data_IF_515266957501
#
_entry.id   IF_515266957501
#
_cell.length_a   1.000
_cell.length_b   1.000
_cell.length_c   1.000
_cell.angle_alpha   90.00
_cell.angle_beta   90.00
_cell.angle_gamma   90.00
#
_symmetry.space_group_name_H-M   'P 1'
#
loop_
_entity.id
_entity.type
_entity.pdbx_description
1 polymer ?
#
# COMPACT_ATOMS: atom_id res chain seq x y z
N UNK A 1 -11.88 -31.03 -5.16
CA UNK A 1 -11.96 -30.22 -5.95
C UNK A 1 -11.80 -28.80 -6.01
N UNK A 2 -11.02 -28.11 -6.95
CA UNK A 2 -10.45 -26.57 -6.60
C UNK A 2 -11.84 -25.81 -7.06
N UNK A 3 -11.88 -24.70 -5.85
CA UNK A 3 -12.73 -23.30 -6.37
C UNK A 3 -11.67 -22.21 -6.68
N UNK A 4 -11.04 -22.32 -7.74
CA UNK A 4 -9.84 -20.51 -7.79
C UNK A 4 -9.55 -20.31 -9.66
N UNK A 5 -10.86 -20.58 -10.03
CA UNK A 5 -10.81 -20.55 -11.15
C UNK A 5 -11.97 -19.85 -11.85
N UNK A 6 -12.01 -18.40 -11.71
CA UNK A 6 -13.03 -17.03 -11.90
C UNK A 6 -12.57 -16.13 -11.81
N UNK A 7 -11.58 -15.52 -12.70
CA UNK A 7 -10.99 -14.59 -12.97
C UNK A 7 -10.55 -14.19 -14.12
N UNK A 8 -11.17 -14.47 -14.83
CA UNK A 8 -10.87 -13.87 -16.14
C UNK A 8 -11.79 -13.77 -17.20
N UNK A 9 -12.73 -12.19 -16.70
CA UNK A 9 -13.48 -11.71 -17.30
C UNK A 9 -13.32 -9.75 -18.04
N UNK A 10 -12.60 -9.70 -19.35
CA UNK A 10 -12.52 -8.36 -19.91
C UNK A 10 -11.18 -8.48 -20.37
N UNK A 11 -11.36 -9.21 -21.29
CA UNK A 11 -9.99 -9.21 -22.86
C UNK A 11 -11.26 -8.51 -23.59
N UNK A 12 -10.81 -7.29 -23.76
CA UNK A 12 -11.21 -6.18 -24.95
C UNK A 12 -9.93 -6.70 -26.15
N UNK A 13 -10.84 -6.95 -27.46
CA UNK A 13 -10.14 -7.81 -28.58
C UNK A 13 -9.27 -6.83 -29.54
N UNK A 14 -7.89 -7.03 -29.65
CA UNK A 14 -7.20 -6.37 -31.27
C UNK A 14 -8.22 -6.94 -32.23
N UNK A 15 -8.35 -5.79 -32.80
CA UNK A 15 -7.78 -6.47 -35.03
C UNK A 15 -6.50 -6.32 -35.33
N UNK A 16 -5.95 -7.88 -35.96
CA UNK A 16 -4.95 -7.35 -36.78
C UNK A 16 -5.90 -7.86 -38.34
N UNK A 17 -5.28 -6.81 -38.97
CA UNK A 17 -5.02 -6.58 -40.73
C UNK A 17 -4.78 -5.37 -41.09
N UNK A 18 -3.78 -5.02 -42.38
CA UNK A 18 -3.17 -5.92 -43.14
C UNK A 18 -2.06 -5.35 -43.60
N UNK A 19 -1.07 -5.55 -44.82
CA UNK A 19 0.20 -5.51 -45.38
C UNK A 19 -0.10 -4.18 -46.11
N UNK A 20 1.28 -3.63 -46.63
CA UNK A 20 1.25 -2.87 -48.12
C UNK A 20 2.44 -2.27 -47.94
N UNK A 21 3.99 -2.59 -47.70
CA UNK A 21 4.48 -2.37 -49.65
C UNK A 21 5.11 -1.11 -49.57
N UNK A 22 6.44 -1.10 -49.25
CA UNK A 22 7.51 -0.03 -50.35
C UNK A 22 7.11 0.89 -50.73
N UNK A 23 8.03 2.25 -50.88
CA UNK A 23 8.95 2.79 -51.38
C UNK A 23 9.56 3.70 -50.80
N UNK A 24 10.58 3.70 -51.71
CA UNK A 24 12.47 4.23 -51.20
C UNK A 24 12.02 6.10 -51.44
N UNK A 25 12.66 6.97 -51.19
CA UNK A 25 13.55 7.94 -51.86
C UNK A 25 13.70 8.72 -50.77
N UNK A 26 15.28 8.99 -51.11
CA UNK A 26 16.13 9.84 -50.25
C UNK A 26 15.75 10.93 -50.70
N UNK A 27 16.59 12.39 -49.95
CA UNK A 27 17.71 13.40 -50.26
C UNK A 27 16.75 14.60 -48.95
N UNK A 28 17.96 15.22 -48.54
CA UNK A 28 17.73 16.44 -47.79
C UNK A 28 18.21 16.81 -46.75
N UNK A 29 19.41 17.61 -46.59
CA UNK A 29 19.87 18.06 -45.49
C UNK A 29 19.45 19.23 -44.53
N UNK A 30 19.41 19.51 -43.75
CA UNK A 30 19.28 21.20 -43.18
C UNK A 30 18.58 21.11 -41.76
N UNK A 31 19.36 20.36 -40.02
CA UNK A 31 19.81 21.88 -39.82
C UNK A 31 18.68 22.83 -38.85
N UNK A 32 18.78 22.19 -37.92
CA UNK A 32 18.39 23.03 -36.48
C UNK A 32 18.24 22.52 -35.22
N UNK A 33 19.33 23.02 -34.94
CA UNK A 33 19.93 22.30 -33.69
C UNK A 33 18.23 23.23 -32.39
N UNK A 34 17.44 21.95 -31.82
CA UNK A 34 17.03 22.43 -31.34
C UNK A 34 17.35 21.77 -29.93
N UNK A 35 17.92 22.92 -29.03
CA UNK A 35 18.18 23.34 -27.40
C UNK A 35 17.12 22.34 -26.93
N UNK A 36 16.93 20.66 -26.64
CA UNK A 36 16.40 20.20 -25.57
C UNK A 36 17.04 20.38 -24.51
N UNK A 37 16.97 21.57 -23.84
CA UNK A 37 17.19 21.15 -22.18
C UNK A 37 16.32 19.87 -22.05
N UNK A 38 16.92 18.61 -21.54
CA UNK A 38 16.74 17.41 -21.60
C UNK A 38 16.96 17.99 -19.65
N UNK A 39 15.88 18.11 -18.60
CA UNK A 39 16.24 18.06 -17.04
C UNK A 39 16.84 16.51 -16.92
N UNK A 40 18.05 16.53 -17.29
CA UNK A 40 18.70 14.98 -16.53
C UNK A 40 18.78 15.24 -15.33
N UNK A 41 17.35 14.29 -14.63
CA UNK A 41 17.50 14.23 -13.80
C UNK A 41 18.96 13.32 -13.24
N UNK A 42 19.84 13.85 -12.44
CA UNK A 42 20.92 13.34 -12.01
C UNK A 42 20.79 12.18 -11.32
N UNK A 43 20.53 10.69 -10.90
CA UNK A 43 20.74 9.67 -9.45
C UNK A 43 21.46 10.48 -9.19
N UNK A 44 20.85 10.88 -7.82
CA UNK A 44 21.90 11.25 -6.81
C UNK A 44 22.23 9.37 -5.89
N UNK A 45 23.58 9.40 -6.02
CA UNK A 45 24.23 8.10 -5.58
C UNK A 45 23.97 7.96 -4.25
N UNK A 46 24.02 6.43 -4.28
CA UNK A 46 23.24 6.12 -2.95
C UNK A 46 23.99 5.82 -2.36
N UNK A 47 25.39 6.24 -2.68
CA UNK A 47 26.50 6.81 -1.32
C UNK A 47 26.90 8.02 -0.77
N UNK A 48 26.14 9.00 -1.25
CA UNK A 48 25.88 10.69 -1.05
C UNK A 48 25.48 10.98 0.44
N UNK A 49 26.22 12.11 0.85
CA UNK A 49 25.85 12.76 2.50
C UNK A 49 24.07 12.57 2.20
N UNK A 50 23.59 11.59 2.79
CA UNK A 50 21.91 11.37 2.64
C UNK A 50 21.24 13.00 3.69
N UNK A 51 20.03 12.92 3.02
CA UNK A 51 19.48 14.48 2.68
C UNK A 51 19.03 14.91 4.20
N UNK A 52 19.42 15.97 4.31
CA UNK A 52 18.51 16.57 5.48
C UNK A 52 17.34 17.53 5.10
N UNK A 53 16.35 17.70 5.56
CA UNK A 53 14.86 18.11 5.57
C UNK A 53 15.01 19.09 4.38
N UNK A 54 15.64 20.32 4.43
CA UNK A 54 15.17 21.09 3.08
C UNK A 54 15.62 20.49 2.01
N UNK A 55 16.56 19.94 2.00
CA UNK A 55 17.24 19.50 0.48
C UNK A 55 15.46 18.05 0.45
N UNK A 56 14.98 17.27 1.12
CA UNK A 56 14.16 16.75 0.92
C UNK A 56 13.02 17.74 0.38
N UNK A 57 12.25 18.72 1.02
CA UNK A 57 11.36 19.20 0.73
C UNK A 57 11.57 20.26 -1.08
N UNK A 58 12.66 20.25 -1.18
CA UNK A 58 13.13 20.55 -3.03
C UNK A 58 12.82 19.25 -3.77
N UNK A 59 12.88 18.20 -3.69
CA UNK A 59 12.59 16.96 -4.34
C UNK A 59 11.38 17.00 -4.23
N UNK A 60 10.40 17.09 -3.04
CA UNK A 60 9.20 16.87 -3.11
C UNK A 60 8.37 17.82 -3.99
N UNK A 61 8.94 18.97 -3.98
CA UNK A 61 8.69 20.27 -4.83
C UNK A 61 8.49 20.05 -5.86
N UNK A 62 9.95 19.40 -6.31
CA UNK A 62 10.05 18.89 -7.65
C UNK A 62 9.21 17.52 -8.18
N UNK A 63 8.49 16.98 -7.36
CA UNK A 63 8.10 15.41 -7.77
C UNK A 63 9.24 14.52 -7.78
N UNK A 64 10.50 14.79 -7.38
CA UNK A 64 11.23 14.03 -7.41
C UNK A 64 11.20 12.26 -6.62
N UNK A 65 10.26 11.49 -6.69
CA UNK A 65 9.85 10.45 -5.67
C UNK A 65 11.18 9.52 -6.02
N UNK A 66 11.79 9.38 -7.08
CA UNK A 66 12.71 8.50 -7.26
C UNK A 66 14.40 8.93 -6.63
N UNK A 67 14.35 10.20 -6.35
CA UNK A 67 15.55 10.55 -5.65
C UNK A 67 15.37 11.08 -4.49
N UNK A 68 13.99 11.10 -4.19
CA UNK A 68 13.84 10.88 -2.41
C UNK A 68 14.02 9.10 -1.71
N UNK A 69 13.01 8.65 -3.11
CA UNK A 69 13.43 7.34 -2.26
C UNK A 69 14.40 6.39 -2.40
N UNK A 70 15.73 7.08 -3.47
CA UNK A 70 17.26 6.58 -3.22
C UNK A 70 17.66 7.24 -2.54
N UNK A 71 17.73 7.83 -1.87
CA UNK A 71 17.97 8.83 -0.03
C UNK A 71 18.41 8.05 1.09
N UNK A 72 19.11 8.41 1.54
CA UNK A 72 18.91 8.13 3.04
C UNK A 72 18.98 9.04 3.84
N UNK A 73 18.32 8.67 5.24
CA UNK A 73 17.78 9.91 6.06
C UNK A 73 18.73 10.15 6.85
N UNK A 74 19.44 11.16 7.04
CA UNK A 74 20.26 11.15 8.44
C UNK A 74 19.88 11.43 9.81
N UNK A 75 18.66 12.07 10.23
CA UNK A 75 18.45 12.02 11.41
C UNK A 75 17.76 11.27 11.97
N UNK A 76 17.92 11.17 13.63
CA UNK A 76 17.88 10.07 14.05
C UNK A 76 17.20 10.51 15.66
N UNK A 77 17.16 12.21 15.91
CA UNK A 77 16.97 12.43 16.88
C UNK A 77 14.81 12.68 16.95
N UNK A 78 14.31 12.30 18.12
CA UNK A 78 13.02 12.42 17.97
C UNK A 78 12.35 13.60 17.90
N UNK A 79 11.91 14.00 16.89
CA UNK A 79 11.40 15.71 16.42
C UNK A 79 10.44 15.63 14.98
N UNK A 80 9.55 16.49 15.54
CA UNK A 80 8.50 16.54 14.05
C UNK A 80 9.10 16.53 12.61
N UNK A 81 10.17 17.14 12.58
CA UNK A 81 10.81 17.53 11.64
C UNK A 81 11.61 16.39 11.48
N UNK A 82 12.34 15.36 12.41
CA UNK A 82 12.79 14.18 11.19
C UNK A 82 11.82 13.22 11.24
N UNK A 83 10.85 12.89 11.71
CA UNK A 83 9.33 12.35 11.91
C UNK A 83 8.86 12.25 10.62
N UNK A 84 8.73 13.97 9.93
CA UNK A 84 8.30 14.11 8.63
C UNK A 84 9.12 13.66 7.65
N UNK A 85 10.70 13.88 8.08
CA UNK A 85 11.76 13.39 6.90
C UNK A 85 11.75 12.21 6.63
N UNK A 86 11.63 11.18 7.79
CA UNK A 86 10.83 9.96 7.03
C UNK A 86 9.69 9.65 6.50
N UNK A 87 8.85 10.48 7.30
CA UNK A 87 7.32 9.72 6.43
C UNK A 87 7.69 9.92 5.00
N UNK A 88 8.05 11.40 4.86
CA UNK A 88 8.15 11.75 3.32
C UNK A 88 9.34 10.79 2.59
N UNK A 89 9.95 10.26 3.05
CA UNK A 89 10.80 9.27 2.81
C UNK A 89 9.59 8.27 2.36
N UNK A 90 9.38 7.39 2.88
CA UNK A 90 8.25 6.40 3.34
C UNK A 90 7.13 6.67 2.02
N UNK A 91 6.57 8.26 2.26
CA UNK A 91 5.31 8.32 1.24
C UNK A 91 5.89 8.00 -0.31
N UNK A 92 7.16 8.50 -0.15
CA UNK A 92 8.49 8.26 -2.08
C UNK A 92 8.22 6.86 -2.66
N UNK A 93 8.18 6.09 -1.59
CA UNK A 93 8.77 4.85 -1.68
C UNK A 93 7.53 4.16 -2.02
N UNK A 94 6.54 4.43 -0.97
CA UNK A 94 4.67 3.56 -1.53
C UNK A 94 4.21 3.94 -2.70
N UNK A 95 4.36 5.16 -3.08
CA UNK A 95 4.45 5.92 -4.67
C UNK A 95 4.45 5.15 -5.23
N UNK A 96 6.10 5.17 -5.69
CA UNK A 96 6.65 4.34 -6.75
C UNK A 96 6.24 2.84 -6.39
N UNK A 97 5.96 2.54 -5.21
CA UNK A 97 5.53 0.76 -5.31
C UNK A 97 3.98 0.80 -5.67
N UNK A 98 3.48 1.91 -5.79
CA UNK A 98 1.76 1.91 -6.33
C UNK A 98 1.86 2.13 -7.68
N UNK A 99 2.90 2.41 -8.47
CA UNK A 99 2.85 2.51 -9.64
C UNK A 99 3.38 1.42 -10.26
N UNK A 100 3.94 0.61 -9.79
CA UNK A 100 4.42 -0.50 -10.76
C UNK A 100 3.66 -1.56 -10.88
N UNK A 101 2.96 -2.29 -11.75
CA UNK A 101 1.79 -2.98 -12.48
C UNK A 101 1.28 -3.77 -11.21
N UNK A 102 0.41 -4.19 -11.35
CA UNK A 102 -0.46 -5.01 -9.82
C UNK A 102 0.01 -6.02 -9.94
N UNK A 103 0.50 -6.70 -10.91
CA UNK A 103 0.76 -7.97 -11.08
C UNK A 103 2.46 -8.36 -10.47
N UNK A 104 3.25 -7.41 -10.42
CA UNK A 104 3.93 -7.20 -10.08
C UNK A 104 4.26 -7.59 -8.64
N UNK A 105 4.67 -8.92 -8.53
CA UNK A 105 5.03 -9.68 -7.22
C UNK A 105 5.37 -9.06 -5.71
N UNK A 106 5.10 -8.41 -4.34
CA UNK A 106 5.50 -8.69 -3.81
C UNK A 106 6.63 -9.29 -3.47
N UNK A 107 7.07 -9.91 -4.02
CA UNK A 107 8.55 -10.93 -3.71
C UNK A 107 9.59 -10.57 -4.89
N UNK A 108 9.06 -9.34 -5.92
CA UNK A 108 10.05 -9.13 -6.60
C UNK A 108 11.02 -8.42 -6.38
N UNK A 109 12.15 -7.67 -6.85
CA UNK A 109 13.33 -7.18 -6.21
C UNK A 109 13.00 -5.52 -5.89
N UNK A 110 11.82 -4.99 -6.85
CA UNK A 110 11.78 -3.68 -6.85
C UNK A 110 10.88 -3.53 -5.93
N UNK A 111 9.80 -4.11 -6.09
CA UNK A 111 8.48 -3.79 -5.16
C UNK A 111 8.37 -3.83 -3.40
N UNK A 112 9.33 -5.44 -3.86
CA UNK A 112 10.25 -5.47 -2.10
C UNK A 112 10.41 -4.55 -1.67
N UNK A 113 12.05 -3.68 -2.16
CA UNK A 113 12.25 -3.00 -1.90
C UNK A 113 11.73 -1.43 -1.49
N UNK A 114 11.43 -1.27 -2.15
CA UNK A 114 10.16 -0.15 -1.83
C UNK A 114 9.03 -0.72 -0.87
N UNK A 115 8.45 -1.40 -0.75
CA UNK A 115 7.76 -1.62 0.25
C UNK A 115 8.22 -1.63 1.67
N UNK A 116 9.28 -2.93 1.43
CA UNK A 116 10.67 -2.81 2.74
C UNK A 116 11.16 -1.40 3.13
N UNK A 117 11.63 -0.19 2.44
CA UNK A 117 11.67 0.62 3.05
C UNK A 117 10.48 1.51 3.39
N UNK A 118 9.33 2.11 2.94
CA UNK A 118 8.02 2.11 3.50
C UNK A 118 7.95 1.92 4.55
N UNK A 119 7.62 0.60 4.64
CA UNK A 119 7.54 0.02 6.07
C UNK A 119 8.28 0.65 6.88
N UNK A 120 9.73 0.21 7.18
CA UNK A 120 10.77 0.84 7.55
C UNK A 120 10.52 2.39 8.16
N UNK A 121 10.47 3.09 6.97
CA UNK A 121 10.47 4.35 7.51
C UNK A 121 9.43 5.19 7.77
N UNK A 122 7.87 4.28 8.06
CA UNK A 122 7.11 5.13 8.45
C UNK A 122 7.05 4.45 10.19
N UNK A 123 7.04 3.37 10.25
CA UNK A 123 7.90 2.60 11.76
C UNK A 123 8.56 4.05 12.32
N UNK A 124 9.48 4.38 11.39
CA UNK A 124 10.67 5.22 12.45
C UNK A 124 10.07 6.64 12.50
N UNK A 125 9.15 6.83 11.31
CA UNK A 125 8.33 8.00 11.73
C UNK A 125 7.56 8.36 12.85
N UNK A 126 7.05 6.81 13.64
CA UNK A 126 6.18 6.93 14.42
C UNK A 126 6.99 6.92 15.54
N UNK A 127 8.07 5.56 15.48
CA UNK A 127 8.99 6.29 16.40
C UNK A 127 9.67 7.51 17.31
N UNK A 128 9.79 8.33 16.37
CA UNK A 128 10.89 9.41 16.71
C UNK A 128 9.64 11.15 16.45
N UNK A 129 8.37 10.57 16.63
CA UNK A 129 7.45 11.75 16.73
C UNK A 129 6.91 11.61 18.20
N UNK A 130 7.07 13.25 18.51
CA UNK A 130 7.80 13.39 20.47
C UNK A 130 6.62 13.40 21.07
N UNK A 131 5.47 13.81 20.15
CA UNK A 131 3.99 14.50 20.97
C UNK A 131 2.76 12.87 20.81
N UNK A 132 2.09 12.23 21.23
CA UNK A 132 1.21 11.51 20.84
C UNK A 132 -0.07 11.99 20.04
N UNK A 133 0.05 13.33 20.49
CA UNK A 133 -0.78 14.33 20.21
C UNK A 133 -0.96 15.10 18.64
N UNK A 134 0.17 14.70 18.17
CA UNK A 134 1.13 15.11 16.58
C UNK A 134 -0.22 14.70 15.80
N UNK A 135 -0.91 15.81 15.37
CA UNK A 135 -1.91 15.67 13.74
C UNK A 135 -1.38 14.86 12.77
N UNK A 136 -0.16 14.61 12.46
CA UNK A 136 0.77 13.90 11.94
C UNK A 136 0.34 12.42 12.02
N UNK A 137 0.19 12.02 13.38
CA UNK A 137 0.76 10.20 13.89
C UNK A 137 -0.76 9.95 12.99
N UNK A 138 -1.91 10.35 12.51
CA UNK A 138 -2.91 10.22 11.92
C UNK A 138 -2.48 9.62 10.47
N UNK A 139 -1.76 10.73 10.11
CA UNK A 139 -1.21 10.04 8.47
C UNK A 139 0.13 9.09 8.34
N UNK A 140 1.27 9.16 9.57
CA UNK A 140 2.47 8.05 9.71
C UNK A 140 1.53 6.58 9.90
N UNK A 141 0.02 6.44 10.70
CA UNK A 141 -0.43 4.95 10.79
C UNK A 141 -1.07 5.01 9.57
N UNK A 142 -1.41 5.79 8.58
CA UNK A 142 -2.39 5.46 7.71
C UNK A 142 -1.59 5.25 6.20
N UNK A 143 -0.32 5.53 6.25
CA UNK A 143 0.68 5.30 5.67
C UNK A 143 1.61 4.00 5.74
N UNK A 144 1.27 3.58 6.89
CA UNK A 144 1.68 2.43 7.30
C UNK A 144 0.57 1.29 6.96
N UNK A 145 -0.31 1.34 7.18
CA UNK A 145 -1.34 0.36 7.13
C UNK A 145 -1.92 0.41 5.64
N UNK A 146 -2.00 1.00 4.77
CA UNK A 146 -1.22 1.29 2.83
C UNK A 146 -0.12 -0.01 2.84
N UNK A 147 0.50 0.80 3.18
CA UNK A 147 2.12 -0.10 3.11
C UNK A 147 1.81 -1.30 3.08
N UNK A 148 1.13 -2.09 4.46
CA UNK A 148 1.18 -3.48 4.71
C UNK A 148 -0.15 -4.23 3.66
N UNK A 149 -1.28 -3.47 3.53
CA UNK A 149 -2.15 -3.61 3.06
C UNK A 149 -1.48 -4.15 1.22
N UNK A 150 -0.78 -2.97 0.32
CA UNK A 150 -0.59 -3.13 -0.45
C UNK A 150 0.75 -4.30 -0.71
N UNK A 151 1.27 -4.83 0.41
CA UNK A 151 2.31 -5.69 0.27
C UNK A 151 1.49 -7.35 0.63
N UNK A 152 0.45 -7.04 1.27
CA UNK A 152 -0.42 -8.30 1.37
C UNK A 152 -0.87 -8.58 -0.08
N UNK A 153 -1.39 -7.69 -0.51
CA UNK A 153 -2.30 -7.80 -1.69
C UNK A 153 -1.63 -8.08 -3.10
N UNK A 154 -0.09 -7.29 -3.25
CA UNK A 154 0.91 -8.27 -4.05
C UNK A 154 1.54 -9.17 -4.01
N UNK A 155 1.21 -10.19 -3.02
CA UNK A 155 1.32 -11.32 -2.80
C UNK A 155 0.52 -12.30 -3.79
N UNK A 156 1.57 -13.03 -4.80
CA UNK A 156 0.96 -13.94 -5.93
C UNK A 156 0.46 -15.54 -5.00
N UNK A 157 -0.97 -15.94 -6.05
CA UNK A 157 -1.12 -17.11 -5.43
C UNK A 157 -0.66 -18.43 -4.78
N UNK A 158 0.93 -18.15 -5.49
CA UNK A 158 2.11 -19.30 -5.32
C UNK A 158 2.60 -19.13 -4.12
N UNK A 159 2.54 -18.09 -3.32
CA UNK A 159 2.66 -17.68 -1.79
C UNK A 159 2.25 -18.48 -0.89
N UNK A 160 2.91 -19.31 -0.17
CA UNK A 160 2.85 -19.95 1.24
C UNK A 160 1.38 -19.54 2.09
N UNK A 161 0.54 -20.23 2.45
CA UNK A 161 -0.63 -19.60 3.18
C UNK A 161 0.31 -19.14 4.94
N UNK A 162 0.96 -19.59 5.24
CA UNK A 162 1.84 -19.09 6.34
C UNK A 162 2.49 -17.36 6.37
N UNK A 163 2.91 -17.33 4.51
CA UNK A 163 3.36 -15.84 4.62
C UNK A 163 2.24 -14.99 4.70
N UNK A 164 0.88 -15.19 3.99
CA UNK A 164 -0.68 -14.62 4.01
C UNK A 164 -0.40 -13.95 4.84
N UNK A 165 -0.36 -15.09 6.09
CA UNK A 165 -0.89 -15.24 7.50
C UNK A 165 -0.34 -14.49 8.27
N UNK A 166 1.10 -14.14 8.11
CA UNK A 166 2.14 -13.38 8.79
C UNK A 166 1.81 -11.89 8.25
N UNK A 167 1.49 -11.67 7.38
CA UNK A 167 1.45 -10.02 6.62
C UNK A 167 -0.08 -9.76 7.53
N UNK A 168 -1.37 -10.34 6.99
CA UNK A 168 -2.30 -10.46 8.00
C UNK A 168 -2.24 -9.71 8.91
N UNK A 169 -1.51 -10.73 9.95
CA UNK A 169 -1.26 -10.59 11.66
C UNK A 169 -0.30 -8.93 11.96
N UNK A 170 0.68 -8.60 10.65
CA UNK A 170 1.58 -7.60 10.65
C UNK A 170 0.63 -6.81 10.51
N UNK A 171 -0.69 -6.49 9.43
CA UNK A 171 -1.71 -5.67 9.47
C UNK A 171 -2.52 -5.62 10.52
N UNK A 172 -3.06 -6.61 11.23
CA UNK A 172 -4.07 -6.33 12.77
C UNK A 172 -3.24 -6.05 13.74
N UNK A 173 -1.78 -6.47 14.02
CA UNK A 173 -1.45 -5.19 14.97
C UNK A 173 -0.98 -4.00 14.61
N UNK A 174 -0.62 -3.55 13.35
CA UNK A 174 -0.40 -1.96 13.30
C UNK A 174 -1.86 -1.35 13.06
N UNK A 175 -3.10 -2.14 13.37
CA UNK A 175 -4.36 -1.88 13.26
C UNK A 175 -4.80 -1.26 14.31
N UNK A 176 -4.42 -2.43 15.62
CA UNK A 176 -4.39 -2.24 16.63
C UNK A 176 -3.83 -1.15 17.46
N UNK A 177 -2.88 -0.82 16.94
CA UNK A 177 -1.78 0.82 17.47
C UNK A 177 -2.33 1.81 17.08
N UNK A 178 -2.33 1.95 15.59
CA UNK A 178 -3.38 3.18 15.16
C UNK A 178 -4.96 3.66 15.78
N UNK A 179 -5.48 2.03 16.20
CA UNK A 179 -6.91 2.68 16.93
C UNK A 179 -6.62 3.19 18.04
N UNK A 180 -5.60 2.36 18.66
CA UNK A 180 -5.48 2.87 19.87
C UNK A 180 -4.41 4.21 20.22
N UNK A 181 -4.07 4.93 19.40
CA UNK A 181 -3.32 5.77 19.03
C UNK A 181 -4.33 7.41 18.36
N UNK A 182 -4.73 6.48 17.36
CA UNK A 182 -5.82 7.71 16.69
C UNK A 182 -7.27 6.99 16.41
N UNK A 183 -8.04 7.43 17.67
CA UNK A 183 -9.24 6.48 18.26
C UNK A 183 -10.38 7.08 17.02
N UNK A 184 -10.27 8.75 16.54
CA UNK A 184 -11.38 8.77 16.04
C UNK A 184 -11.15 8.70 14.48
N UNK A 185 -9.71 8.30 13.94
CA UNK A 185 -9.88 7.75 12.85
C UNK A 185 -10.41 6.12 11.95
N UNK A 186 -11.55 6.55 11.15
CA UNK A 186 -11.55 5.46 10.62
C UNK A 186 -10.60 4.03 9.55
N UNK A 187 -9.46 4.66 9.72
CA UNK A 187 -7.85 3.55 8.58
C UNK A 187 -7.88 2.52 9.81
N UNK A 188 -7.56 2.77 10.80
CA UNK A 188 -7.30 1.75 11.74
C UNK A 188 -8.47 0.13 11.75
N UNK A 189 -9.85 1.15 11.99
CA UNK A 189 -11.22 0.01 11.75
C UNK A 189 -10.97 -0.50 10.08
N UNK A 190 -10.79 -0.06 9.14
CA UNK A 190 -11.02 -0.37 7.71
C UNK A 190 -9.43 -1.14 7.55
N UNK A 191 -8.38 -1.15 7.73
CA UNK A 191 -7.46 -2.05 7.56
C UNK A 191 -8.00 -3.13 8.23
N UNK A 192 -8.26 -2.88 9.83
CA UNK A 192 -7.98 -4.21 10.70
C UNK A 192 -8.81 -4.89 10.36
N UNK A 193 -10.13 -4.27 9.78
CA UNK A 193 -11.42 -5.50 9.83
C UNK A 193 -10.54 -6.63 8.43
N UNK A 194 -10.45 -5.76 7.27
CA UNK A 194 -9.68 -5.64 5.88
C UNK A 194 -8.45 -7.19 6.36
N UNK A 195 -7.87 -7.21 7.26
CA UNK A 195 -6.36 -7.77 7.69
C UNK A 195 -7.01 -9.70 8.31
N UNK A 196 -8.18 -8.82 9.09
CA UNK A 196 -9.11 -10.35 9.65
C UNK A 196 -10.10 -10.90 8.68
N UNK A 197 -10.61 -10.27 8.21
CA UNK A 197 -11.33 -10.96 6.83
C UNK A 197 -10.26 -11.75 5.89
N UNK A 198 -9.23 -11.54 5.79
CA UNK A 198 -8.15 -12.32 4.79
C UNK A 198 -7.60 -13.02 5.64
N UNK A 199 -7.08 -13.19 6.98
CA UNK A 199 -6.69 -14.18 7.96
C UNK A 199 -8.10 -15.39 8.01
N UNK A 200 -9.50 -14.59 8.03
CA UNK A 200 -10.03 -15.96 8.45
C UNK A 200 -10.36 -16.72 7.25
N UNK A 201 -10.22 -16.47 6.22
CA UNK A 201 -10.63 -16.89 4.96
C UNK A 201 -9.46 -17.57 4.62
N UNK A 202 -8.29 -17.78 5.09
CA UNK A 202 -6.89 -18.69 4.93
C UNK A 202 -7.62 -19.99 5.64
N UNK A 203 -8.48 -20.52 6.92
CA UNK A 203 -8.30 -21.24 7.58
C UNK A 203 -9.84 -22.37 6.71
N UNK A 204 -9.53 -23.52 6.90
CA UNK A 204 -10.25 -24.05 5.61
C UNK A 204 -11.93 -24.13 6.10
N UNK A 205 -11.78 -24.07 7.65
CA UNK A 205 -13.79 -24.09 8.18
C UNK A 205 -13.62 -23.96 9.52
N UNK A 206 -14.90 -23.41 10.26
CA UNK A 206 -14.64 -23.64 11.69
C UNK A 206 -14.60 -22.74 12.01
N UNK A 207 -14.92 -23.03 13.34
CA UNK A 207 -15.02 -21.51 14.86
C UNK A 207 -14.11 -20.61 14.46
N UNK A 208 -12.59 -20.92 14.37
CA UNK A 208 -11.83 -19.26 14.09
C UNK A 208 -12.08 -18.75 12.56
N UNK A 209 -12.55 -18.89 11.61
CA UNK A 209 -13.12 -18.19 10.48
C UNK A 209 -14.00 -17.55 10.64
N UNK A 210 -15.54 -18.08 11.68
CA UNK A 210 -16.57 -17.19 12.24
C UNK A 210 -16.13 -16.73 13.04
N UNK A 211 -15.23 -16.62 13.97
CA UNK A 211 -14.56 -15.94 14.92
C UNK A 211 -14.19 -14.63 14.43
N UNK A 212 -12.90 -14.57 13.78
CA UNK A 212 -12.96 -13.65 12.54
C UNK A 212 -13.59 -12.78 11.76
N UNK A 213 -14.47 -13.42 10.99
CA UNK A 213 -15.76 -12.51 10.41
C UNK A 213 -15.92 -11.93 11.14
N UNK A 214 -17.03 -12.62 12.52
CA UNK A 214 -17.57 -11.65 13.42
C UNK A 214 -16.88 -10.57 14.28
N UNK A 215 -15.26 -10.60 14.27
CA UNK A 215 -14.38 -9.68 14.63
C UNK A 215 -14.22 -8.70 13.68
N UNK A 216 -13.95 -8.68 12.40
CA UNK A 216 -13.90 -7.99 11.23
C UNK A 216 -15.37 -7.06 11.62
N UNK A 217 -16.77 -8.12 11.47
CA UNK A 217 -17.63 -6.93 11.40
C UNK A 217 -18.08 -6.33 12.15
N UNK A 218 -17.94 -6.75 13.72
CA UNK A 218 -17.56 -5.84 15.05
C UNK A 218 -16.85 -4.72 14.53
N UNK A 219 -15.70 -4.95 13.86
CA UNK A 219 -14.84 -3.83 13.74
C UNK A 219 -15.30 -2.61 13.11
N UNK A 220 -15.61 -3.24 11.63
CA UNK A 220 -16.51 -2.15 11.07
C UNK A 220 -17.48 -1.54 11.66
N UNK A 221 -18.49 -1.88 12.64
CA UNK A 221 -19.81 -1.30 12.86
C UNK A 221 -19.00 -0.22 14.26
N UNK A 222 -18.61 -0.04 14.66
CA UNK A 222 -18.26 0.83 15.45
C UNK A 222 -16.53 1.82 14.91
N UNK A 223 -16.28 1.45 13.79
CA UNK A 223 -15.48 2.40 12.81
C UNK A 223 -16.46 4.26 12.80
N UNK A 224 -15.45 5.31 13.45
CA UNK A 224 -15.99 6.47 12.86
C UNK A 224 -16.08 6.20 11.21
N UNK A 225 -16.59 7.56 11.26
CA UNK A 225 -16.98 8.07 10.07
C UNK A 225 -15.95 7.99 9.01
N UNK A 226 -15.33 7.59 7.84
CA UNK A 226 -14.24 7.30 7.67
C UNK A 226 -14.11 8.59 6.02
N UNK A 227 -13.07 8.89 5.73
CA UNK A 227 -13.10 10.08 5.09
C UNK A 227 -13.68 9.37 3.12
N UNK A 228 -14.07 10.52 2.40
CA UNK A 228 -15.22 10.38 1.74
C UNK A 228 -14.39 9.34 0.72
N UNK A 229 -13.12 9.33 0.24
CA UNK A 229 -12.36 8.42 -0.34
C UNK A 229 -12.28 6.94 0.11
N UNK A 230 -13.08 6.69 1.28
CA UNK A 230 -12.91 5.30 2.11
C UNK A 230 -14.24 4.89 1.95
N UNK A 231 -15.33 5.70 1.84
CA UNK A 231 -16.71 4.99 1.96
C UNK A 231 -16.42 3.85 1.41
N UNK A 232 -16.43 4.08 -0.20
CA UNK A 232 -16.99 2.70 -0.79
C UNK A 232 -16.14 1.29 -0.15
N UNK A 233 -14.74 1.64 0.17
CA UNK A 233 -14.23 0.76 0.51
C UNK A 233 -14.39 0.18 2.01
N UNK A 234 -15.01 0.75 2.59
CA UNK A 234 -15.67 0.44 3.92
C UNK A 234 -16.81 -0.67 3.64
N UNK A 235 -17.88 -0.15 2.57
CA UNK A 235 -18.78 -0.66 2.16
C UNK A 235 -18.87 -1.93 1.51
N UNK A 236 -17.54 -2.08 1.02
CA UNK A 236 -17.32 -3.70 0.01
C UNK A 236 -16.96 -3.96 0.77
N UNK A 237 -16.02 -3.89 2.50
CA UNK A 237 -15.33 -4.92 2.92
C UNK A 237 -17.05 -5.61 3.96
N UNK A 238 -17.86 -4.77 4.20
CA UNK A 238 -18.96 -4.83 4.75
C UNK A 238 -19.58 -6.08 3.92
N UNK A 239 -19.40 -5.58 2.74
CA UNK A 239 -20.22 -6.96 1.72
C UNK A 239 -19.74 -7.61 1.41
N UNK A 240 -18.19 -7.72 1.20
CA UNK A 240 -17.40 -8.78 1.52
C UNK A 240 -17.61 -10.06 2.94
N UNK A 241 -17.72 -9.03 4.33
CA UNK A 241 -17.60 -10.10 5.15
C UNK A 241 -19.03 -10.79 5.16
N UNK A 242 -19.72 -10.23 4.40
CA UNK A 242 -21.37 -10.76 5.34
C UNK A 242 -21.74 -11.95 3.83
N UNK A 243 -20.93 -11.37 2.94
CA UNK A 243 -20.83 -13.08 1.46
C UNK A 243 -20.26 -14.20 2.25
N UNK A 244 -19.12 -14.05 2.88
CA UNK A 244 -18.03 -14.74 3.19
C UNK A 244 -18.98 -15.21 4.23
N UNK A 245 -19.37 -14.87 5.64
CA UNK A 245 -19.84 -15.42 6.73
C UNK A 245 -20.81 -16.61 6.14
N UNK A 246 -21.88 -16.18 5.10
CA UNK A 246 -23.04 -16.61 4.51
C UNK A 246 -22.56 -18.54 3.96
N UNK A 247 -21.70 -17.75 3.33
CA UNK A 247 -21.08 -18.77 2.36
C UNK A 247 -20.04 -19.72 3.57
N UNK A 248 -19.53 -19.55 4.48
CA UNK A 248 -19.08 -20.28 5.72
C UNK A 248 -20.24 -21.18 6.70
N UNK A 249 -21.35 -20.62 6.78
CA UNK A 249 -22.45 -20.99 7.39
C UNK A 249 -22.47 -20.16 8.56
N UNK A 250 -21.78 -19.43 9.14
CA UNK A 250 -21.57 -18.96 10.17
C UNK A 250 -22.60 -17.89 11.07
N UNK A 251 -23.62 -19.10 11.66
CA UNK A 251 -24.68 -18.94 12.74
C UNK A 251 -24.07 -17.62 13.87
N UNK A 252 -25.04 -16.74 13.39
CA UNK A 252 -24.82 -15.57 14.54
C UNK A 252 -25.05 -16.38 15.73
N UNK A 253 -24.06 -16.74 16.75
CA UNK A 253 -24.63 -17.15 18.04
C UNK A 253 -25.49 -16.37 18.51
N UNK A 254 -26.85 -16.23 18.76
CA UNK A 254 -27.47 -15.64 19.58
C UNK A 254 -27.28 -15.39 21.17
N UNK A 255 -26.30 -14.29 21.35
CA UNK A 255 -25.84 -14.33 22.53
C UNK A 255 -27.17 -14.25 23.91
N UNK A 256 -27.36 -15.52 24.26
CA UNK A 256 -28.37 -15.21 25.40
C UNK A 256 -27.87 -14.47 26.47
N UNK A 257 -28.57 -13.16 26.78
CA UNK A 257 -28.42 -12.91 28.02
C UNK A 257 -28.79 -12.81 29.04
#
# INVERSE_FOLDING_TARGET
MNPCADCQGRRQQRPQAGRGLAARLLIGLIGLSALLVGCQTQPIAESGPGLNPSQLQALVAASNWEGIAAASIQCKEASDLCAEAHAIHADACLRLAIQLPADASATGGRTRKLLDKAESSYRKALDLQPSSESPRIASYHGGLLLTLSERRNRLDASVREKKLDRENQKLITAAEEARARVPDSALGFIYGASALVYHALLKESGSDRCQGLAQAATMLKHSPKPPDELVDEQQRLQALIQRSQRESDCVPSRQRS
#
